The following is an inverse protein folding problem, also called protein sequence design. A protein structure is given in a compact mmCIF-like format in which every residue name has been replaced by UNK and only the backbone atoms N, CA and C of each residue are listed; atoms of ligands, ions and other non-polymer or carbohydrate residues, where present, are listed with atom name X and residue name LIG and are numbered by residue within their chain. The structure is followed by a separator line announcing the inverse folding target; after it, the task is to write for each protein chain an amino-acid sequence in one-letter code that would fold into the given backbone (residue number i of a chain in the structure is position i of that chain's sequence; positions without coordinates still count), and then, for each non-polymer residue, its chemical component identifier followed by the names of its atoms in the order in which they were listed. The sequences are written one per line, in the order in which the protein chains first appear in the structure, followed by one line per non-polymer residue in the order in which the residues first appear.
data_IF_127529935739
#
_entry.id   IF_127529935739
#
_cell.length_a   1.000
_cell.length_b   1.000
_cell.length_c   1.000
_cell.angle_alpha   90.00
_cell.angle_beta   90.00
_cell.angle_gamma   90.00
#
_symmetry.space_group_name_H-M   'P 1'
#
loop_
_entity.id
_entity.type
_entity.pdbx_description
1 polymer ?
#
# COMPACT_ATOMS: atom_id res chain seq x y z
N UNK A 1 16.97 -19.04 -35.28
CA UNK A 1 17.14 -20.78 -34.60
C UNK A 1 18.55 -20.30 -35.33
N UNK A 2 18.66 -20.25 -36.46
CA UNK A 2 20.15 -20.14 -37.19
C UNK A 2 21.47 -19.87 -36.33
N UNK A 3 21.13 -19.13 -35.70
CA UNK A 3 22.32 -18.61 -34.70
C UNK A 3 22.48 -19.38 -33.08
N UNK A 4 21.25 -20.45 -33.13
CA UNK A 4 21.15 -20.70 -31.45
C UNK A 4 20.48 -20.69 -30.83
N UNK A 5 19.50 -19.84 -31.06
CA UNK A 5 18.21 -19.15 -30.38
C UNK A 5 17.11 -20.17 -30.04
N UNK A 6 17.08 -20.64 -29.15
CA UNK A 6 16.02 -21.42 -28.55
C UNK A 6 14.45 -20.52 -28.14
N UNK A 7 14.63 -19.80 -27.94
CA UNK A 7 13.59 -18.50 -27.10
C UNK A 7 13.80 -16.83 -27.49
N UNK A 8 12.59 -16.25 -26.84
CA UNK A 8 13.06 -14.85 -26.61
C UNK A 8 12.04 -14.18 -25.39
N UNK A 9 12.36 -13.17 -24.91
CA UNK A 9 11.70 -13.00 -24.12
C UNK A 9 10.98 -11.40 -24.44
N UNK A 10 9.86 -11.50 -24.48
CA UNK A 10 8.85 -10.59 -24.53
C UNK A 10 8.64 -9.15 -23.07
N UNK A 11 9.72 -7.92 -23.62
CA UNK A 11 9.85 -7.24 -22.48
C UNK A 11 9.18 -5.78 -22.69
N UNK A 12 8.10 -5.27 -22.21
CA UNK A 12 7.18 -4.19 -22.49
C UNK A 12 8.65 -3.06 -22.15
N UNK A 13 8.73 -2.06 -22.94
CA UNK A 13 9.76 -1.25 -22.45
C UNK A 13 8.91 -0.13 -22.12
N UNK A 14 9.58 0.34 -21.02
CA UNK A 14 8.94 1.78 -20.51
C UNK A 14 9.74 2.66 -20.81
N UNK A 15 9.28 4.00 -21.74
CA UNK A 15 9.42 5.22 -21.94
C UNK A 15 10.12 5.50 -21.15
N UNK A 16 11.41 5.63 -20.94
CA UNK A 16 12.42 6.35 -20.05
C UNK A 16 13.01 7.58 -20.89
N UNK A 17 12.16 8.65 -20.40
CA UNK A 17 12.70 9.99 -20.64
C UNK A 17 12.58 10.51 -22.14
N UNK A 18 12.72 11.82 -22.68
CA UNK A 18 12.47 12.43 -23.80
C UNK A 18 13.01 11.72 -24.95
N UNK A 19 13.54 11.02 -25.09
CA UNK A 19 14.91 10.28 -26.24
C UNK A 19 14.05 9.04 -26.92
N UNK A 20 12.80 8.60 -26.36
CA UNK A 20 11.98 7.52 -27.62
C UNK A 20 11.39 7.78 -27.89
N UNK A 21 11.32 8.61 -28.83
CA UNK A 21 10.17 9.04 -29.33
C UNK A 21 9.21 7.91 -30.14
N UNK A 22 8.73 6.40 -29.23
CA UNK A 22 7.48 5.67 -29.78
C UNK A 22 6.48 6.62 -30.36
N UNK A 23 6.02 7.44 -31.32
CA UNK A 23 4.73 8.14 -31.29
C UNK A 23 3.57 7.00 -31.41
N UNK A 24 3.69 5.22 -31.36
CA UNK A 24 2.72 4.52 -31.31
C UNK A 24 2.82 3.85 -30.20
N UNK A 25 2.61 3.97 -29.45
CA UNK A 25 2.45 2.86 -27.86
C UNK A 25 1.67 2.45 -28.15
N UNK A 26 1.02 1.39 -28.23
CA UNK A 26 0.12 0.26 -27.99
C UNK A 26 -0.56 -0.13 -26.66
N UNK A 27 -1.78 0.67 -26.44
CA UNK A 27 -1.92 0.22 -24.70
C UNK A 27 -2.21 -0.79 -24.60
N UNK A 28 -2.01 -1.46 -23.74
CA UNK A 28 -2.14 -3.15 -23.01
C UNK A 28 -3.63 -2.85 -22.79
N UNK A 29 -3.93 -4.33 -23.53
CA UNK A 29 -5.34 -5.25 -23.58
C UNK A 29 -6.27 -4.57 -24.38
N UNK A 30 -5.82 -3.69 -25.07
CA UNK A 30 -6.56 -3.08 -25.87
C UNK A 30 -7.02 -3.75 -27.33
N UNK A 31 -7.14 -3.74 -28.39
CA UNK A 31 -7.36 -4.53 -29.53
C UNK A 31 -6.28 -4.83 -30.48
N UNK A 32 -5.73 -3.73 -30.66
CA UNK A 32 -4.49 -3.59 -31.10
C UNK A 32 -2.83 -4.48 -30.20
N UNK A 33 -3.14 -4.77 -29.43
CA UNK A 33 -2.52 -5.36 -28.12
C UNK A 33 -2.30 -6.53 -28.55
N UNK A 34 -3.85 -6.78 -28.48
CA UNK A 34 -4.04 -8.35 -28.70
C UNK A 34 -3.52 -8.87 -30.08
N UNK A 35 -3.64 -7.94 -31.32
CA UNK A 35 -3.30 -8.42 -32.48
C UNK A 35 -1.92 -8.48 -32.72
N UNK A 36 -0.88 -7.63 -32.19
CA UNK A 36 0.39 -7.81 -32.25
C UNK A 36 0.85 -8.91 -31.21
N UNK A 37 0.01 -9.62 -29.95
CA UNK A 37 0.50 -10.60 -28.99
C UNK A 37 0.29 -12.06 -30.48
N UNK A 38 -1.05 -11.98 -30.85
CA UNK A 38 -1.31 -13.07 -31.88
C UNK A 38 -0.09 -13.20 -32.77
N UNK A 39 0.21 -12.11 -33.65
CA UNK A 39 0.99 -12.45 -34.25
C UNK A 39 2.43 -12.69 -33.89
N UNK A 40 2.58 -12.57 -32.51
CA UNK A 40 4.07 -12.99 -32.15
C UNK A 40 3.97 -14.19 -31.42
N UNK A 41 2.96 -14.83 -31.22
CA UNK A 41 2.77 -16.24 -31.20
C UNK A 41 2.86 -17.56 -31.78
N UNK A 42 2.14 -16.77 -33.19
CA UNK A 42 2.00 -17.28 -34.72
C UNK A 42 3.85 -17.42 -35.23
N UNK A 43 4.31 -16.29 -34.80
CA UNK A 43 5.47 -16.51 -35.29
C UNK A 43 6.82 -17.40 -34.44
N UNK A 44 6.37 -16.77 -33.22
CA UNK A 44 7.26 -17.87 -32.30
C UNK A 44 6.82 -19.16 -32.13
N UNK A 45 5.65 -19.87 -32.53
CA UNK A 45 5.42 -21.14 -32.85
C UNK A 45 5.99 -21.71 -34.05
N UNK A 46 5.92 -20.61 -35.23
CA UNK A 46 6.54 -21.38 -36.58
C UNK A 46 8.03 -21.07 -36.68
N UNK A 47 8.22 -20.78 -35.85
CA UNK A 47 10.32 -20.93 -35.52
C UNK A 47 10.70 -21.75 -34.43
N UNK A 48 9.22 -22.57 -33.98
CA UNK A 48 9.84 -23.17 -32.65
C UNK A 48 10.79 -22.29 -31.66
N UNK A 49 10.31 -21.46 -31.22
CA UNK A 49 11.08 -20.53 -30.07
C UNK A 49 9.87 -20.53 -28.89
N UNK A 50 10.46 -21.18 -27.67
CA UNK A 50 9.91 -20.39 -26.38
C UNK A 50 9.72 -19.30 -26.23
N UNK A 51 8.51 -18.09 -25.66
CA UNK A 51 8.51 -17.18 -25.08
C UNK A 51 8.12 -16.87 -24.00
N UNK A 52 9.02 -16.16 -23.33
CA UNK A 52 9.09 -15.78 -21.82
C UNK A 52 7.98 -14.58 -22.00
N UNK A 53 7.32 -14.27 -21.06
CA UNK A 53 6.48 -12.94 -21.02
C UNK A 53 7.05 -12.13 -19.38
N UNK A 54 7.59 -11.49 -19.91
CA UNK A 54 7.41 -10.14 -18.80
C UNK A 54 6.55 -9.31 -18.00
N UNK A 55 5.86 -10.12 -16.96
CA UNK A 55 5.15 -9.77 -16.65
C UNK A 55 4.49 -7.99 -15.95
N UNK A 56 3.86 -7.24 -16.29
CA UNK A 56 4.16 -6.07 -16.02
C UNK A 56 2.71 -5.93 -14.72
N UNK A 57 3.06 -5.45 -13.84
CA UNK A 57 2.59 -5.11 -12.74
C UNK A 57 0.75 -4.16 -12.83
N UNK A 58 1.16 -3.31 -13.87
CA UNK A 58 0.14 -2.66 -14.01
C UNK A 58 -0.92 -2.88 -14.67
N UNK A 59 -2.21 -3.22 -13.81
CA UNK A 59 -3.07 -3.57 -14.83
C UNK A 59 -4.34 -2.08 -14.51
N UNK A 60 -4.93 -2.01 -15.62
CA UNK A 60 -5.88 -0.81 -15.40
C UNK A 60 -7.11 -0.80 -14.85
N UNK A 61 -7.37 -2.43 -14.94
CA UNK A 61 -8.36 -2.96 -13.93
C UNK A 61 -7.80 -3.26 -12.53
N UNK A 62 -6.93 -2.55 -12.04
CA UNK A 62 -7.12 -2.34 -10.54
C UNK A 62 -7.42 -1.16 -10.08
N UNK A 63 -8.17 -1.66 -9.72
CA UNK A 63 -9.06 -0.48 -7.92
C UNK A 63 -7.58 -0.15 -7.53
N UNK A 64 -8.27 1.17 -6.61
CA UNK A 64 -7.19 1.20 -5.26
C UNK A 64 -7.38 0.81 -3.76
N UNK A 65 -8.42 -0.02 -4.01
CA UNK A 65 -8.31 -0.82 -2.99
C UNK A 65 -7.50 -2.34 -3.20
N UNK A 66 -7.42 -2.82 -4.46
CA UNK A 66 -6.60 -4.09 -4.69
C UNK A 66 -5.16 -3.51 -5.04
N UNK A 67 -4.93 -2.48 -5.12
CA UNK A 67 -3.70 -2.46 -5.23
C UNK A 67 -2.58 -2.56 -3.70
N UNK A 68 -1.41 -2.44 -4.14
CA UNK A 68 -0.54 -1.70 -2.81
C UNK A 68 -0.84 -1.08 -2.30
N UNK A 69 -0.83 -1.36 -0.89
CA UNK A 69 -1.40 -0.36 0.21
C UNK A 69 -0.08 -0.19 1.37
N UNK A 70 -0.17 1.24 1.77
CA UNK A 70 0.17 1.71 2.31
C UNK A 70 -0.10 2.46 3.44
N UNK A 71 0.76 2.29 5.03
CA UNK A 71 -0.51 2.99 6.43
C UNK A 71 0.31 4.11 6.11
N UNK A 72 -0.69 5.54 6.67
CA UNK A 72 -0.81 6.47 6.91
C UNK A 72 -0.92 7.30 8.02
N UNK A 73 -0.84 8.13 8.25
CA UNK A 73 -1.68 8.60 9.49
C UNK A 73 -2.06 9.93 10.13
N UNK A 74 -2.53 10.72 10.82
CA UNK A 74 -2.78 12.21 11.12
C UNK A 74 -3.03 12.33 12.25
N UNK A 75 -1.88 13.13 12.87
CA UNK A 75 -1.94 13.50 14.59
C UNK A 75 -2.67 14.43 15.11
N UNK A 76 -3.03 14.76 16.11
CA UNK A 76 -3.60 16.39 17.06
C UNK A 76 -2.90 16.38 18.18
N UNK A 77 -2.31 17.54 18.68
CA UNK A 77 -2.00 17.04 20.32
C UNK A 77 -3.12 17.99 21.21
N UNK A 78 -3.78 17.46 22.05
CA UNK A 78 -4.95 17.78 23.14
C UNK A 78 -4.56 17.36 24.69
N UNK A 79 -4.95 18.49 25.34
CA UNK A 79 -4.84 18.43 27.24
C UNK A 79 -5.61 17.43 27.36
N UNK A 80 -5.45 16.87 28.22
CA UNK A 80 -6.36 15.56 29.11
C UNK A 80 -7.41 16.72 30.24
N UNK A 81 -8.14 15.79 30.19
CA UNK A 81 -9.05 16.87 31.49
C UNK A 81 -10.30 17.48 30.83
N UNK A 82 -9.94 17.47 29.55
CA UNK A 82 -11.33 17.87 28.71
C UNK A 82 -11.95 17.19 28.09
N UNK A 83 -13.36 17.49 27.83
CA UNK A 83 -13.65 16.57 26.86
C UNK A 83 -13.51 16.37 24.97
N UNK A 84 -12.96 14.78 24.55
CA UNK A 84 -12.61 14.56 23.37
C UNK A 84 -14.12 14.37 22.37
N UNK A 85 -15.05 13.94 23.16
CA UNK A 85 -15.93 13.50 22.07
C UNK A 85 -16.45 14.38 21.34
N UNK A 86 -16.79 14.66 19.81
CA UNK A 86 -16.96 15.31 19.04
C UNK A 86 -15.41 15.67 18.33
N UNK A 87 -14.39 15.56 18.71
CA UNK A 87 -13.10 15.88 18.04
C UNK A 87 -13.06 15.75 16.79
N UNK A 88 -13.28 16.66 15.64
CA UNK A 88 -12.48 16.09 14.30
C UNK A 88 -11.39 15.69 13.90
N UNK A 89 -11.12 14.22 13.43
CA UNK A 89 -9.56 14.05 13.39
C UNK A 89 -9.49 13.97 11.68
N UNK A 90 -8.95 14.66 11.15
CA UNK A 90 -8.67 14.87 9.43
C UNK A 90 -8.01 13.51 9.06
N UNK A 91 -8.69 13.26 7.78
CA UNK A 91 -8.35 11.65 6.88
C UNK A 91 -6.88 11.97 6.94
N UNK A 92 -5.71 10.90 6.77
CA UNK A 92 -4.95 11.11 6.41
C UNK A 92 -4.28 11.04 4.96
N UNK A 93 -3.21 11.23 4.06
CA UNK A 93 -3.20 11.06 2.78
C UNK A 93 -4.28 10.11 1.99
N UNK A 94 -4.54 10.46 0.98
CA UNK A 94 -5.38 9.19 0.33
C UNK A 94 -5.21 9.47 -1.08
N UNK A 95 -5.23 8.13 -2.10
CA UNK A 95 -5.25 8.38 -3.35
C UNK A 95 -6.00 8.02 -3.93
N UNK A 96 -6.28 9.39 -5.33
CA UNK A 96 -7.33 9.69 -6.25
C UNK A 96 -6.75 10.31 -7.67
N UNK A 97 -7.56 9.77 -8.20
CA UNK A 97 -7.43 10.07 -9.77
C UNK A 97 -6.13 10.01 -10.31
N UNK A 98 -5.10 9.09 -9.51
CA UNK A 98 -3.78 9.26 -10.44
C UNK A 98 -2.66 9.57 -9.72
N UNK A 99 -3.46 10.60 -8.36
CA UNK A 99 -2.47 10.66 -7.74
C UNK A 99 -2.63 10.83 -5.97
N UNK A 100 -1.80 11.49 -5.18
CA UNK A 100 -1.45 11.69 -3.27
C UNK A 100 -2.48 12.53 -3.21
N UNK A 101 -3.39 12.59 -2.17
CA UNK A 101 -4.58 13.97 -2.04
C UNK A 101 -3.41 13.94 -0.78
N UNK A 102 -3.31 15.25 -0.07
CA UNK A 102 -2.85 15.92 1.27
C UNK A 102 -4.08 15.17 2.16
N UNK A 103 -3.87 15.46 3.63
CA UNK A 103 -4.87 15.09 4.84
C UNK A 103 -5.70 16.45 4.71
N UNK A 104 -7.24 15.78 4.80
CA UNK A 104 -7.94 16.91 4.83
C UNK A 104 -8.89 17.02 3.22
N UNK A 105 -8.41 16.26 1.93
CA UNK A 105 -9.06 15.81 0.68
C UNK A 105 -10.30 15.00 1.22
N UNK A 106 -11.31 15.33 0.61
CA UNK A 106 -11.88 14.72 -0.07
C UNK A 106 -12.23 13.67 -0.74
N UNK A 107 -13.03 12.22 -0.79
CA UNK A 107 -12.88 11.17 -1.89
C UNK A 107 -12.02 10.37 -2.34
N UNK A 108 -10.95 10.67 -1.94
CA UNK A 108 -9.72 9.39 -2.38
C UNK A 108 -9.83 7.99 -1.56
N UNK A 109 -9.58 7.21 -1.95
CA UNK A 109 -9.60 5.94 -1.15
C UNK A 109 -8.33 5.75 0.11
N UNK A 110 -9.31 5.70 1.31
CA UNK A 110 -8.58 5.39 2.36
C UNK A 110 -9.40 4.71 3.40
N UNK A 111 -8.38 4.07 3.96
CA UNK A 111 -9.93 3.20 5.25
C UNK A 111 -9.27 3.16 6.50
N UNK A 112 -9.91 3.64 7.40
CA UNK A 112 -9.58 3.75 9.12
C UNK A 112 -9.04 2.24 9.27
N UNK A 113 -7.71 2.22 10.35
CA UNK A 113 -7.27 1.10 10.65
C UNK A 113 -7.62 1.38 12.20
N UNK A 114 -7.12 2.17 13.01
CA UNK A 114 -7.23 2.37 14.34
C UNK A 114 -6.73 3.65 14.86
N UNK A 115 -7.22 4.31 15.94
CA UNK A 115 -7.04 5.55 16.09
C UNK A 115 -6.83 5.28 18.28
N UNK A 116 -5.80 6.21 18.11
CA UNK A 116 -5.21 6.45 19.96
C UNK A 116 -4.74 7.26 20.35
N UNK A 117 -5.08 7.33 21.73
CA UNK A 117 -4.15 8.68 22.88
C UNK A 117 -3.00 8.36 23.31
N UNK A 118 -1.99 8.79 22.56
CA UNK A 118 -1.01 8.49 23.35
C UNK A 118 -0.14 9.41 24.37
N UNK A 119 -0.07 9.00 25.25
CA UNK A 119 0.13 10.10 26.73
C UNK A 119 1.92 10.29 26.02
N UNK A 120 2.50 11.45 26.01
CA UNK A 120 3.33 12.33 25.92
C UNK A 120 3.64 13.10 27.15
N UNK A 121 5.64 13.18 27.74
CA UNK A 121 5.88 14.27 28.62
C UNK A 121 6.51 14.93 27.60
N UNK A 122 6.88 16.43 27.64
CA UNK A 122 6.78 17.36 27.35
C UNK A 122 6.35 18.75 26.70
N UNK A 123 6.36 19.92 26.87
CA UNK A 123 5.61 21.15 26.24
C UNK A 123 5.25 21.30 25.15
N UNK A 124 6.30 21.19 24.36
CA UNK A 124 6.14 21.43 22.75
C UNK A 124 5.30 20.00 21.58
N UNK A 125 5.02 19.32 21.81
CA UNK A 125 4.84 18.13 21.58
C UNK A 125 5.37 16.60 21.71
N UNK A 126 5.65 15.33 21.11
CA UNK A 126 5.74 14.44 21.53
C UNK A 126 7.23 14.17 20.80
N UNK A 127 8.29 14.15 21.27
CA UNK A 127 9.60 13.93 20.74
C UNK A 127 9.46 13.29 19.56
N UNK A 128 8.77 11.54 19.15
CA UNK A 128 8.54 10.90 18.02
C UNK A 128 8.72 11.42 16.61
N UNK A 129 7.98 13.05 16.78
CA UNK A 129 7.65 13.71 15.66
C UNK A 129 8.86 14.23 15.02
N UNK A 130 9.90 14.62 15.69
CA UNK A 130 11.00 14.58 15.23
C UNK A 130 12.30 13.52 14.85
N UNK A 131 11.50 12.82 14.40
CA UNK A 131 12.46 11.08 13.87
C UNK A 131 13.84 11.32 13.71
N UNK A 132 14.46 12.21 13.27
CA UNK A 132 15.62 12.88 12.82
C UNK A 132 16.62 12.62 14.16
N UNK A 133 15.72 13.00 15.38
CA UNK A 133 16.76 13.36 16.32
C UNK A 133 17.00 12.32 16.97
N UNK A 134 18.20 11.76 17.32
CA UNK A 134 18.19 10.28 18.65
C UNK A 134 18.23 10.54 19.58
N UNK A 135 17.99 11.67 20.18
CA UNK A 135 17.03 12.51 21.65
C UNK A 135 15.91 11.77 21.55
N UNK A 136 15.18 12.14 20.65
CA UNK A 136 13.71 11.59 20.47
C UNK A 136 13.38 10.76 20.40
N UNK A 137 14.32 9.13 19.93
CA UNK A 137 14.36 7.86 19.89
C UNK A 137 14.98 7.46 21.53
N UNK A 138 14.86 8.04 22.49
CA UNK A 138 15.14 7.80 24.05
C UNK A 138 13.75 7.59 25.05
N UNK A 139 12.48 8.57 24.31
CA UNK A 139 11.98 8.49 25.31
C UNK A 139 10.36 7.30 24.81
N UNK A 140 11.26 6.31 25.58
CA UNK A 140 9.94 4.93 25.15
C UNK A 140 8.59 5.38 26.07
N UNK A 141 7.26 5.12 25.51
CA UNK A 141 5.76 5.14 26.31
C UNK A 141 5.42 3.64 25.96
N UNK A 142 4.69 3.87 27.40
CA UNK A 142 4.65 2.51 28.12
C UNK A 142 2.86 2.39 27.12
N UNK A 143 2.64 1.05 27.06
CA UNK A 143 1.68 0.37 26.51
C UNK A 143 0.38 1.02 27.30
N UNK A 144 0.51 0.96 28.78
CA UNK A 144 -0.42 1.72 29.33
C UNK A 144 -0.75 3.35 29.63
N UNK A 145 0.31 3.62 28.56
CA UNK A 145 -0.15 5.06 28.05
C UNK A 145 -0.86 5.17 26.49
N UNK A 146 -0.74 3.74 26.08
CA UNK A 146 -1.66 4.28 24.65
C UNK A 146 -2.89 3.91 24.50
N UNK A 147 -3.80 4.49 24.92
CA UNK A 147 -5.30 4.62 24.80
C UNK A 147 -6.45 4.20 23.66
N UNK A 148 -6.44 2.92 23.12
CA UNK A 148 -8.05 3.15 22.16
C UNK A 148 -8.51 4.36 21.95
N UNK A 149 -9.05 4.73 20.36
CA UNK A 149 -9.84 5.68 20.53
C UNK A 149 -11.42 5.25 20.19
N UNK A 150 -12.50 5.44 20.13
CA UNK A 150 -13.35 4.87 19.39
C UNK A 150 -13.52 6.35 18.38
N UNK A 151 -14.07 6.08 16.76
CA UNK A 151 -13.85 6.84 15.70
C UNK A 151 -15.09 6.57 15.26
N UNK A 152 -16.15 7.56 14.73
CA UNK A 152 -17.14 7.22 13.63
C UNK A 152 -17.15 8.71 12.58
N UNK A 153 -17.03 8.40 11.14
CA UNK A 153 -17.15 9.23 10.50
C UNK A 153 -16.06 10.70 10.87
N UNK A 154 -14.92 10.26 11.13
CA UNK A 154 -14.13 10.81 11.67
C UNK A 154 -13.92 11.66 12.66
N UNK A 155 -15.17 11.72 13.83
CA UNK A 155 -14.96 11.92 14.34
C UNK A 155 -14.47 11.17 16.09
N UNK A 156 -14.08 12.01 16.68
CA UNK A 156 -13.32 10.85 18.03
C UNK A 156 -14.85 10.46 18.86
N UNK A 157 -15.51 9.28 19.57
CA UNK A 157 -16.57 9.44 20.04
C UNK A 157 -16.16 9.13 21.53
N UNK A 158 -14.94 8.83 21.89
CA UNK A 158 -14.21 8.53 22.95
C UNK A 158 -12.87 7.71 23.31
N UNK A 159 -12.67 7.53 24.38
CA UNK A 159 -11.27 7.04 24.46
C UNK A 159 -11.62 5.59 25.65
N UNK A 160 -11.32 4.31 24.82
CA UNK A 160 -10.92 3.26 25.74
C UNK A 160 -10.33 3.36 26.96
N UNK A 161 -10.51 3.36 28.41
CA UNK A 161 -9.72 3.12 29.56
C UNK A 161 -9.85 2.32 30.35
N UNK A 162 -9.45 1.26 30.53
CA UNK A 162 -9.62 0.04 31.63
C UNK A 162 -10.96 -0.47 30.41
N UNK A 163 -10.89 -0.93 29.57
CA UNK A 163 -12.47 -1.23 28.83
C UNK A 163 -13.66 -0.38 28.88
N UNK A 164 -13.34 0.42 29.33
CA UNK A 164 -15.01 1.66 29.46
C UNK A 164 -14.63 2.92 28.59
N UNK A 165 -15.37 3.07 27.53
CA UNK A 165 -15.45 4.04 26.53
C UNK A 165 -16.08 5.38 27.79
N UNK A 166 -14.91 6.29 27.87
CA UNK A 166 -14.97 7.59 28.38
C UNK A 166 -15.08 9.16 27.33
N UNK A 167 -15.87 10.09 27.64
CA UNK A 167 -15.57 11.47 26.62
C UNK A 167 -14.27 11.97 27.24
N UNK A 168 -13.42 11.66 28.21
CA UNK A 168 -12.14 12.98 28.37
C UNK A 168 -11.15 11.72 28.85
N UNK A 169 -9.90 12.39 28.17
CA UNK A 169 -8.68 11.91 28.34
C UNK A 169 -8.58 12.04 30.50
N UNK A 170 -7.47 10.99 30.51
CA UNK A 170 -6.70 11.47 31.84
C UNK A 170 -6.03 12.89 31.85
N UNK A 171 -5.89 13.27 33.16
CA UNK A 171 -4.92 14.69 32.73
C UNK A 171 -3.54 14.40 32.55
N UNK A 172 -2.91 15.34 31.29
CA UNK A 172 -1.70 15.18 31.06
C UNK A 172 -1.75 15.97 29.60
N UNK A 173 -0.26 15.58 29.00
CA UNK A 173 -0.25 15.79 27.42
C UNK A 173 -0.78 14.61 26.31
N UNK A 174 -1.33 15.21 25.55
CA UNK A 174 -1.96 13.70 24.56
C UNK A 174 -1.79 13.85 23.16
N UNK A 175 -1.16 12.97 22.61
CA UNK A 175 -1.08 12.80 20.87
C UNK A 175 -2.35 12.05 20.79
N UNK A 176 -3.62 12.61 19.95
CA UNK A 176 -4.55 11.53 19.60
C UNK A 176 -3.93 11.20 17.98
N UNK A 177 -3.29 10.18 17.54
CA UNK A 177 -3.11 9.89 15.99
C UNK A 177 -4.47 8.70 15.38
N UNK A 178 -4.74 9.29 14.35
CA UNK A 178 -5.70 8.04 13.59
C UNK A 178 -5.04 8.17 12.40
N UNK A 179 -4.74 6.37 12.32
CA UNK A 179 -4.19 5.65 11.35
C UNK A 179 -5.14 4.98 10.69
N UNK A 180 -5.01 4.83 9.09
CA UNK A 180 -5.41 4.11 8.56
C UNK A 180 -4.60 3.44 6.93
N UNK A 181 -5.23 3.48 6.16
CA UNK A 181 -4.03 3.08 4.40
C UNK A 181 -4.60 3.02 3.62
N UNK A 182 -4.04 3.49 2.00
CA UNK A 182 -4.56 4.32 1.08
C UNK A 182 -3.20 3.32 0.09
N UNK A 183 -4.09 3.19 -0.85
CA UNK A 183 -2.99 2.73 -2.30
C UNK A 183 -1.97 3.93 -2.49
N UNK A 184 -0.24 2.53 -2.63
CA UNK A 184 0.81 3.35 -2.81
C UNK A 184 0.82 4.46 -3.72
N UNK A 185 -0.14 4.64 -5.04
CA UNK A 185 -0.34 4.89 -6.00
C UNK A 185 0.91 4.55 -7.19
N UNK A 186 1.57 3.19 -6.43
CA UNK A 186 2.67 2.69 -7.46
C UNK A 186 2.23 2.29 -8.80
N UNK A 187 2.46 3.09 -10.25
CA UNK A 187 1.82 2.37 -11.36
C UNK A 187 3.24 1.67 -12.13
N UNK A 188 3.17 0.69 -12.85
CA UNK A 188 4.11 0.42 -13.62
C UNK A 188 3.30 0.79 -15.18
N UNK A 189 3.72 2.16 -15.22
CA UNK A 189 3.54 3.00 -17.33
C UNK A 189 4.41 2.36 -18.02
N UNK A 190 3.80 1.74 -19.11
CA UNK A 190 4.97 1.60 -19.79
C UNK A 190 4.94 2.80 -21.18
N UNK A 191 3.22 3.19 -20.97
CA UNK A 191 3.90 4.32 -22.31
C UNK A 191 2.68 5.84 -22.15
N UNK A 192 2.27 5.72 -20.60
CA UNK A 192 1.30 6.72 -20.28
C UNK A 192 -0.18 6.31 -20.56
N UNK A 193 -0.50 5.43 -21.51
CA UNK A 193 -1.58 4.97 -21.60
C UNK A 193 -2.05 3.11 -21.08
N UNK A 194 -2.85 3.34 -20.36
CA UNK A 194 -3.49 2.34 -19.62
C UNK A 194 -2.52 2.06 -18.09
N UNK A 195 -2.05 3.08 -17.72
CA UNK A 195 -1.46 3.15 -16.15
C UNK A 195 -2.36 2.43 -15.66
N UNK A 196 -1.91 1.45 -15.25
CA UNK A 196 -3.09 0.69 -13.64
C UNK A 196 -2.09 0.74 -12.45
N UNK A 197 -2.20 0.50 -11.67
CA UNK A 197 -1.96 0.64 -9.82
C UNK A 197 -0.85 -1.28 -10.24
N UNK A 198 -0.27 -1.05 -9.40
CA UNK A 198 0.49 -1.67 -8.85
C UNK A 198 -0.22 -2.61 -7.54
N UNK A 199 -0.69 -3.87 -8.05
CA UNK A 199 -1.52 -5.11 -7.34
C UNK A 199 -1.08 -5.24 -6.29
N UNK A 200 -1.47 -5.26 -4.68
CA UNK A 200 -1.41 -5.69 -3.74
C UNK A 200 -1.43 -7.29 -3.61
N UNK A 201 0.14 -7.77 -4.15
CA UNK A 201 0.63 -9.30 -3.64
C UNK A 201 0.45 -10.11 -2.87
N UNK A 202 0.10 -9.47 -1.70
CA UNK A 202 -0.18 -9.96 -0.29
C UNK A 202 -2.03 -10.27 -0.22
N UNK A 203 -2.43 -10.05 -1.15
CA UNK A 203 -4.30 -10.35 -1.28
C UNK A 203 -4.47 -11.21 -2.70
N UNK A 204 -4.62 -13.00 -1.86
CA UNK A 204 -4.82 -13.54 -3.28
C UNK A 204 -6.41 -13.08 -4.26
N UNK A 205 -7.35 -12.33 -3.53
CA UNK A 205 -8.36 -12.05 -4.50
C UNK A 205 -7.74 -11.39 -5.42
N UNK A 206 -6.80 -9.80 -5.29
CA UNK A 206 -6.10 -9.01 -6.02
C UNK A 206 -5.33 -9.68 -7.12
N UNK A 207 -5.02 -11.04 -6.50
CA UNK A 207 -4.19 -11.92 -7.74
C UNK A 207 -4.59 -12.95 -8.65
N UNK A 208 -5.55 -13.11 -8.00
CA UNK A 208 -6.81 -13.78 -9.00
C UNK A 208 -7.27 -13.13 -9.52
N UNK A 209 -7.90 -11.44 -9.43
CA UNK A 209 -7.85 -10.91 -10.32
C UNK A 209 -6.84 -10.51 -11.39
N UNK A 210 -6.02 -9.66 -11.27
CA UNK A 210 -5.20 -10.27 -11.76
C UNK A 210 -4.62 -11.19 -13.06
N UNK A 211 -4.55 -12.01 -12.77
CA UNK A 211 -4.48 -13.45 -13.55
C UNK A 211 -5.53 -13.92 -14.56
N UNK A 212 -6.86 -13.34 -14.16
CA UNK A 212 -7.71 -13.96 -14.86
C UNK A 212 -8.26 -12.66 -15.80
N UNK A 213 -7.96 -11.44 -14.97
CA UNK A 213 -7.80 -10.18 -16.37
C UNK A 213 -6.76 -10.25 -17.11
N UNK A 214 -5.61 -10.63 -17.24
CA UNK A 214 -4.53 -10.12 -18.10
C UNK A 214 -3.64 -11.76 -18.07
N UNK A 215 -3.31 -12.51 -17.77
CA UNK A 215 -2.78 -13.70 -17.64
C UNK A 215 -3.52 -14.80 -18.25
N UNK A 216 -5.11 -14.97 -17.77
CA UNK A 216 -5.37 -16.12 -18.31
C UNK A 216 -6.12 -15.68 -20.41
N UNK A 217 -5.76 -14.94 -20.30
CA UNK A 217 -6.71 -14.08 -21.86
C UNK A 217 -5.28 -14.14 -23.05
N UNK A 218 -4.45 -14.11 -21.80
CA UNK A 218 -3.23 -14.17 -23.10
C UNK A 218 -2.53 -15.66 -23.09
N UNK A 219 -2.96 -16.54 -22.34
CA UNK A 219 -2.72 -17.97 -22.41
C UNK A 219 -3.01 -19.12 -23.14
N UNK A 220 -4.78 -18.20 -23.15
CA UNK A 220 -5.99 -18.76 -23.95
C UNK A 220 -5.95 -18.20 -25.42
N UNK A 221 -4.95 -17.47 -26.12
CA UNK A 221 -4.93 -17.31 -27.34
C UNK A 221 -4.72 -18.33 -28.07
N UNK A 222 -4.54 -18.14 -29.63
CA UNK A 222 -4.12 -19.38 -30.51
C UNK A 222 -2.64 -18.92 -30.31
N UNK A 223 -2.27 -20.20 -30.75
CA UNK A 223 -0.63 -20.85 -29.90
C UNK A 223 0.11 -19.92 -28.51
N UNK A 224 -0.89 -19.77 -27.62
CA UNK A 224 -0.66 -19.02 -26.39
C UNK A 224 0.56 -20.82 -25.33
N UNK A 225 0.54 -21.48 -25.86
CA UNK A 225 1.33 -22.63 -25.91
C UNK A 225 2.76 -22.47 -25.85
N UNK A 226 3.12 -21.32 -26.55
CA UNK A 226 4.40 -20.85 -26.97
C UNK A 226 5.10 -20.29 -25.88
N UNK A 227 4.32 -19.72 -24.84
CA UNK A 227 4.47 -19.15 -23.57
C UNK A 227 4.96 -20.34 -22.50
N UNK A 228 6.26 -20.49 -22.16
CA UNK A 228 6.66 -21.40 -21.50
C UNK A 228 7.08 -20.20 -20.02
N UNK A 229 7.11 -19.26 -20.23
CA UNK A 229 7.95 -18.61 -19.24
C UNK A 229 7.10 -17.10 -18.74
N UNK A 230 6.71 -17.34 -16.95
CA UNK A 230 6.28 -15.88 -16.92
C UNK A 230 7.19 -15.31 -15.99
N UNK A 231 8.02 -13.68 -15.95
CA UNK A 231 8.89 -13.22 -15.54
C UNK A 231 8.03 -12.19 -14.63
N UNK A 232 8.09 -12.19 -13.15
CA UNK A 232 7.36 -11.54 -11.62
C UNK A 232 8.86 -10.70 -11.34
N UNK A 233 8.76 -9.54 -11.79
CA UNK A 233 9.38 -8.22 -11.10
C UNK A 233 9.30 -8.37 -9.79
N UNK A 234 10.82 -8.78 -9.18
CA UNK A 234 11.36 -8.81 -7.63
C UNK A 234 10.81 -7.10 -7.38
N UNK A 235 10.40 -7.04 -6.03
CA UNK A 235 9.58 -5.63 -5.12
C UNK A 235 10.07 -4.25 -5.33
N UNK A 236 10.70 -3.86 -6.74
CA UNK A 236 11.47 -2.59 -6.51
C UNK A 236 10.93 -1.68 -6.42
N UNK A 237 9.82 -1.44 -6.45
CA UNK A 237 9.18 -0.38 -7.11
C UNK A 237 8.08 -0.34 -5.70
N UNK A 238 8.96 0.48 -4.47
CA UNK A 238 8.03 0.94 -3.30
C UNK A 238 7.64 -0.17 -2.64
N UNK A 239 7.21 0.03 -0.95
CA UNK A 239 7.21 -0.90 -0.01
C UNK A 239 5.89 -0.81 0.05
N UNK A 240 5.23 -1.67 -0.26
CA UNK A 240 3.78 -1.92 0.72
C UNK A 240 4.22 -2.62 2.34
N UNK A 241 3.34 -1.88 2.87
CA UNK A 241 3.66 -2.62 4.38
C UNK A 241 2.10 -2.53 4.70
N UNK A 242 1.40 -2.96 4.32
CA UNK A 242 0.07 -2.94 4.04
C UNK A 242 -0.77 -3.92 3.02
N UNK A 243 -2.23 -4.56 4.04
CA UNK A 243 -2.93 -5.14 2.99
C UNK A 243 -3.93 -5.60 3.66
N UNK A 244 -5.30 -5.70 2.98
CA UNK A 244 -6.64 -6.04 3.17
C UNK A 244 -6.62 -6.85 4.85
N UNK A 245 -5.77 -8.03 4.76
CA UNK A 245 -5.76 -9.37 5.39
C UNK A 245 -4.43 -9.13 6.68
N UNK A 246 -3.79 -8.04 6.35
CA UNK A 246 -2.69 -7.87 6.75
C UNK A 246 -2.95 -8.33 8.63
N UNK A 247 -3.71 -7.70 9.01
CA UNK A 247 -3.54 -7.88 10.96
C UNK A 247 -4.10 -9.03 10.87
N UNK A 248 -5.11 -10.04 10.56
CA UNK A 248 -5.84 -11.06 10.75
C UNK A 248 -4.17 -11.97 10.26
N UNK A 249 -3.88 -12.16 9.45
CA UNK A 249 -2.43 -12.96 9.02
C UNK A 249 -1.61 -12.98 10.29
N UNK A 250 -1.18 -11.67 9.99
CA UNK A 250 -0.10 -11.61 11.39
C UNK A 250 -0.89 -11.74 12.98
N UNK A 251 -1.83 -12.17 13.57
CA UNK A 251 -2.79 -12.35 14.71
C UNK A 251 -2.22 -13.80 14.47
N UNK A 252 -3.01 -14.49 12.96
CA UNK A 252 -2.73 -15.69 13.18
C UNK A 252 -1.54 -16.34 13.00
N UNK A 253 -0.65 -15.69 12.55
CA UNK A 253 0.72 -16.33 12.15
C UNK A 253 2.43 -16.15 13.88
N UNK A 254 1.52 -14.90 14.47
CA UNK A 254 2.43 -14.36 15.67
C UNK A 254 2.08 -14.63 16.82
N UNK A 255 0.33 -15.06 16.93
CA UNK A 255 0.18 -15.47 18.04
C UNK A 255 -0.43 -14.12 18.67
N UNK A 256 -0.70 -12.61 18.14
CA UNK A 256 -0.81 -11.71 18.87
C UNK A 256 -1.03 -10.21 17.95
N UNK A 257 -2.22 -9.71 18.60
CA UNK A 257 -3.10 -8.75 17.92
C UNK A 257 -1.67 -7.43 17.58
N UNK A 258 -1.80 -7.15 16.10
CA UNK A 258 -0.61 -6.05 15.85
C UNK A 258 -1.28 -4.66 16.32
N UNK A 259 -2.87 -4.38 16.07
CA UNK A 259 -3.08 -2.97 16.40
C UNK A 259 -2.85 -2.95 17.62
N UNK A 260 -2.70 -2.88 18.64
CA UNK A 260 -2.07 -2.12 19.51
C UNK A 260 -0.53 -1.32 19.18
N UNK A 261 0.08 -1.94 18.65
CA UNK A 261 1.46 -1.93 18.17
C UNK A 261 1.46 -0.97 17.00
N UNK A 262 0.41 -0.41 16.55
CA UNK A 262 0.63 0.40 14.85
C UNK A 262 1.30 1.58 15.28
N UNK A 263 1.38 2.24 16.67
CA UNK A 263 1.79 3.46 16.36
C UNK A 263 3.29 4.15 15.85
N UNK A 264 4.02 2.49 16.59
CA UNK A 264 5.67 2.41 16.37
C UNK A 264 6.00 3.14 14.81
N UNK A 265 5.16 2.41 14.05
CA UNK A 265 4.85 3.04 12.28
C UNK A 265 5.02 4.55 12.29
N UNK A 266 4.46 5.32 12.72
CA UNK A 266 4.27 6.38 13.20
C UNK A 266 5.13 7.11 14.09
N UNK A 267 6.33 6.48 14.41
CA UNK A 267 7.51 6.84 14.83
C UNK A 267 7.87 6.36 16.34
N UNK A 268 6.72 5.82 17.18
CA UNK A 268 6.37 5.49 18.84
C UNK A 268 7.44 4.95 19.19
N UNK A 269 8.09 5.28 20.14
CA UNK A 269 9.00 3.91 20.46
C UNK A 269 8.24 3.50 21.94
N UNK A 270 7.47 2.03 21.70
CA UNK A 270 6.92 1.27 22.75
C UNK A 270 7.98 0.74 23.68
N UNK A 271 7.77 0.95 24.75
CA UNK A 271 8.03 -0.04 26.15
C UNK A 271 10.33 0.54 26.04
N UNK A 272 10.30 -0.12 25.30
CA UNK A 272 11.92 0.49 25.02
C UNK A 272 12.48 0.03 23.74
N UNK A 273 13.54 1.08 24.12
CA UNK A 273 14.33 1.11 22.74
C UNK A 273 15.17 -0.46 21.61
N UNK A 274 15.50 -1.37 23.29
CA UNK A 274 15.48 -2.75 22.42
C UNK A 274 14.05 -3.69 21.79
N UNK A 275 13.09 -3.23 22.14
CA UNK A 275 12.23 -3.94 21.53
C UNK A 275 11.71 -3.16 19.94
N UNK A 276 12.08 -1.88 19.77
CA UNK A 276 11.78 -1.60 18.63
C UNK A 276 12.19 -1.84 17.34
N UNK A 277 13.02 -2.65 17.37
CA UNK A 277 13.87 -3.32 15.69
C UNK A 277 13.40 -5.51 15.88
N UNK A 278 11.84 -5.67 16.51
CA UNK A 278 11.34 -6.51 16.93
C UNK A 278 10.23 -6.79 16.46
N UNK A 279 9.75 -5.36 16.13
CA UNK A 279 8.25 -4.95 15.55
C UNK A 279 8.15 -4.85 14.22
#
# INVERSE_FOLDING_TARGET
KNVGMGGIWLMPVREAGERLEFQNGVAQLSPEFWKMMDYSFQLADSLDFDMGIHVLPGNPLVLPAESMQKVVWTDTIVKGGKKIEGLQMWQPESYKDGKMQSAGSEGGYYQDIAAFAIRFKGKSGPAWRNATDSAARSEAVQMTDVLPLKMEGGMVMGVMVNGILQNKLPKGSWCLLRMGHTSTGQTHATDGKGMGLEVDRFSPAAVKKLFDSWYAPLLNRPHGDVVSYLYIDPREWGSQNWGCQFAEEFKVRRGYDLIPYLPVMAGVLLESASRYGQV
#
